data_IF_112701178673
#
_entry.id   IF_112701178673
#
_cell.length_a   1.000
_cell.length_b   1.000
_cell.length_c   1.000
_cell.angle_alpha   90.00
_cell.angle_beta   90.00
_cell.angle_gamma   90.00
#
_symmetry.space_group_name_H-M   'P 1'
#
loop_
_entity.id
_entity.type
_entity.pdbx_description
1 polymer ?
#
# COMPACT_ATOMS: atom_id res chain seq x y z
N UNK A 1 12.41 5.91 7.90
CA UNK A 1 12.48 5.94 7.06
C UNK A 1 12.74 7.05 6.15
N UNK A 2 14.15 7.06 5.65
CA UNK A 2 14.32 8.06 4.39
C UNK A 2 13.78 8.20 3.09
N UNK A 3 13.33 8.53 2.87
CA UNK A 3 12.02 8.34 1.34
C UNK A 3 12.94 9.39 0.10
N UNK A 4 12.84 9.00 -1.03
CA UNK A 4 13.47 9.75 -1.81
C UNK A 4 12.79 11.01 -1.76
N UNK A 5 11.36 11.39 -1.66
CA UNK A 5 10.26 12.24 -1.21
C UNK A 5 11.13 13.16 -0.21
N UNK A 6 11.85 13.09 0.45
CA UNK A 6 12.20 14.01 1.44
C UNK A 6 13.49 14.65 0.70
N UNK A 7 14.23 14.59 0.07
CA UNK A 7 14.98 15.70 -0.67
C UNK A 7 14.69 15.65 -2.08
N UNK A 8 13.81 14.97 -2.75
CA UNK A 8 13.86 15.07 -4.36
C UNK A 8 12.27 15.09 -4.77
N UNK A 9 11.99 16.43 -5.69
CA UNK A 9 10.56 15.64 -6.14
C UNK A 9 10.80 14.75 -7.51
N UNK A 10 9.68 14.02 -7.50
CA UNK A 10 9.78 12.94 -8.31
C UNK A 10 9.33 13.63 -9.70
N UNK A 11 9.65 13.69 -10.96
CA UNK A 11 8.82 14.21 -12.32
C UNK A 11 8.36 13.17 -13.22
N UNK A 12 7.34 13.03 -14.06
CA UNK A 12 7.14 12.60 -14.82
C UNK A 12 6.51 13.16 -16.01
N UNK A 13 7.25 13.69 -16.94
CA UNK A 13 6.67 14.41 -17.81
C UNK A 13 6.23 13.31 -19.52
N UNK A 14 4.76 13.68 -19.69
CA UNK A 14 4.14 13.05 -20.65
C UNK A 14 3.27 13.98 -21.54
N UNK A 15 3.15 12.98 -22.72
CA UNK A 15 2.59 14.42 -23.61
C UNK A 15 1.63 14.52 -23.46
N UNK A 16 0.75 13.81 -22.59
CA UNK A 16 -0.89 14.67 -21.94
C UNK A 16 -0.74 15.77 -20.67
N UNK A 17 -0.14 15.09 -19.80
CA UNK A 17 0.07 15.67 -18.49
C UNK A 17 1.74 15.54 -18.08
N UNK A 18 1.88 16.38 -16.76
CA UNK A 18 3.18 15.84 -15.68
C UNK A 18 2.40 15.75 -14.76
N UNK A 19 3.24 14.98 -13.97
CA UNK A 19 3.31 14.47 -12.79
C UNK A 19 4.58 14.57 -11.83
N UNK A 20 3.83 15.39 -10.73
CA UNK A 20 5.23 16.12 -9.78
C UNK A 20 4.76 15.59 -8.55
N UNK A 21 5.76 14.68 -7.89
CA UNK A 21 5.58 13.81 -6.88
C UNK A 21 6.42 14.17 -5.70
N UNK A 22 5.62 14.90 -4.69
CA UNK A 22 6.57 15.08 -3.49
C UNK A 22 6.26 14.47 -2.01
N UNK A 23 7.05 14.40 -0.83
CA UNK A 23 6.70 13.84 0.24
C UNK A 23 5.30 14.60 0.75
N UNK A 24 4.56 15.42 0.69
CA UNK A 24 3.53 15.80 1.39
C UNK A 24 2.34 15.83 0.18
N UNK A 25 2.79 15.47 -1.09
CA UNK A 25 1.56 15.57 -1.73
C UNK A 25 2.08 15.22 -3.17
N UNK A 26 1.09 15.72 -4.11
CA UNK A 26 1.34 15.72 -5.83
C UNK A 26 1.25 16.99 -6.50
N UNK A 27 1.51 17.44 -7.95
CA UNK A 27 0.93 18.46 -8.73
C UNK A 27 0.40 17.59 -10.04
N UNK A 28 -0.79 17.50 -10.50
CA UNK A 28 -1.25 17.35 -11.74
C UNK A 28 -1.27 17.71 -12.35
N UNK A 29 -0.74 18.16 -13.65
CA UNK A 29 -1.17 19.19 -14.79
C UNK A 29 -1.44 18.28 -16.10
N UNK A 30 -2.74 18.31 -16.30
CA UNK A 30 -3.62 18.00 -17.70
C UNK A 30 -3.47 19.15 -18.33
N UNK A 31 -2.91 18.99 -19.55
CA UNK A 31 -3.30 20.13 -21.14
C UNK A 31 -4.49 20.13 -21.13
N UNK A 32 -6.01 19.34 -20.94
CA UNK A 32 -7.31 19.94 -20.97
C UNK A 32 -7.76 19.49 -20.04
N UNK A 33 -7.14 19.56 -18.85
CA UNK A 33 -8.12 19.22 -17.47
C UNK A 33 -7.49 20.17 -16.31
N UNK A 34 -6.46 20.83 -16.65
CA UNK A 34 -6.20 22.26 -15.90
C UNK A 34 -5.00 21.53 -14.78
N UNK A 35 -4.88 22.27 -13.61
CA UNK A 35 -3.79 21.89 -12.71
C UNK A 35 -4.50 21.40 -11.31
N UNK A 36 -4.25 20.16 -10.85
CA UNK A 36 -4.28 19.96 -9.70
C UNK A 36 -3.48 19.87 -8.81
N UNK A 37 -3.81 20.45 -6.97
CA UNK A 37 -2.74 20.25 -6.79
C UNK A 37 -3.54 19.75 -4.99
N UNK A 38 -2.73 18.21 -4.65
CA UNK A 38 -3.24 17.89 -3.51
C UNK A 38 -2.10 17.75 -2.32
N UNK A 39 -2.48 17.78 -1.26
CA UNK A 39 -2.24 17.56 -0.25
C UNK A 39 -2.04 16.40 0.38
N UNK A 40 -1.44 15.34 0.56
CA UNK A 40 -1.77 14.06 1.01
C UNK A 40 -2.24 14.04 2.19
N UNK A 41 -2.18 15.37 3.72
CA UNK A 41 -3.29 15.31 4.34
C UNK A 41 -4.95 15.36 4.12
N UNK A 42 -5.44 16.48 2.85
CA UNK A 42 -6.44 16.11 2.27
C UNK A 42 -7.20 15.12 2.15
N UNK A 43 -6.28 13.73 2.12
CA UNK A 43 -6.35 12.57 1.16
C UNK A 43 -6.55 11.37 2.35
N UNK A 44 -7.60 10.74 2.85
CA UNK A 44 -8.11 10.09 3.67
C UNK A 44 -7.45 8.73 3.47
N UNK A 45 -7.98 7.89 1.88
CA UNK A 45 -7.53 6.89 1.11
C UNK A 45 -7.28 6.96 -0.24
N UNK A 46 -5.91 6.70 -0.74
CA UNK A 46 -6.53 6.60 -2.12
C UNK A 46 -6.69 5.03 -2.63
N UNK A 47 -7.52 4.67 -4.01
CA UNK A 47 -8.44 3.45 -4.18
C UNK A 47 -7.61 3.34 -5.78
N UNK A 48 -7.40 2.43 -5.98
CA UNK A 48 -6.79 2.07 -7.49
C UNK A 48 -7.78 0.73 -8.03
N UNK A 49 -7.80 1.57 -8.98
CA UNK A 49 -9.30 0.63 -10.71
C UNK A 49 -7.68 -0.36 -11.30
N UNK A 50 -8.25 -1.38 -11.76
CA UNK A 50 -7.42 -1.94 -12.49
C UNK A 50 -6.32 -2.89 -12.20
N UNK A 51 -5.86 -1.58 -11.17
CA UNK A 51 -4.27 -2.46 -10.73
C UNK A 51 -4.08 -3.91 -10.06
N UNK A 52 -5.00 -4.65 -9.98
CA UNK A 52 -4.88 -6.01 -9.64
C UNK A 52 -5.16 -6.93 -10.97
N UNK A 53 -5.72 -6.00 -12.13
CA UNK A 53 -5.93 -6.97 -13.05
C UNK A 53 -5.30 -6.49 -14.20
N UNK A 54 -4.38 -5.68 -14.42
CA UNK A 54 -4.16 -4.81 -15.71
C UNK A 54 -2.71 -4.54 -15.61
N UNK A 55 -1.86 -4.78 -16.61
CA UNK A 55 -0.78 -4.15 -16.67
C UNK A 55 -0.59 -2.36 -18.02
N UNK A 56 -1.92 -1.87 -18.15
CA UNK A 56 -2.21 -1.09 -18.76
C UNK A 56 -2.02 0.13 -17.84
N UNK A 57 -3.04 1.40 -18.24
CA UNK A 57 -3.45 2.58 -17.14
C UNK A 57 -4.91 2.35 -16.28
N UNK A 58 -4.24 3.00 -15.20
CA UNK A 58 -4.78 2.64 -13.57
C UNK A 58 -5.36 4.26 -13.57
N UNK A 59 -6.76 4.23 -12.99
CA UNK A 59 -7.39 5.40 -12.48
C UNK A 59 -7.03 5.30 -10.63
N UNK A 60 -6.71 6.20 -10.20
CA UNK A 60 -6.42 6.65 -9.41
C UNK A 60 -7.45 7.17 -8.55
N UNK A 61 -8.05 7.26 -7.42
CA UNK A 61 -9.40 7.77 -6.86
C UNK A 61 -8.60 8.28 -5.76
N UNK A 62 -8.86 9.66 -5.22
CA UNK A 62 -8.52 10.24 -4.19
C UNK A 62 -9.59 10.17 -3.26
N UNK A 63 -9.95 9.82 -2.05
CA UNK A 63 -10.78 9.88 -1.58
C UNK A 63 -10.37 10.83 -0.30
N UNK A 64 -11.11 12.24 -0.15
CA UNK A 64 -11.13 13.17 0.52
C UNK A 64 -11.34 12.65 2.21
N UNK A 65 -10.68 13.17 3.19
CA UNK A 65 -10.83 13.54 4.35
C UNK A 65 -12.16 14.24 4.74
N UNK A 66 -13.00 15.17 3.82
CA UNK A 66 -13.86 15.59 3.71
C UNK A 66 -14.93 14.81 3.31
N UNK A 67 -15.77 14.32 4.02
CA UNK A 67 -16.74 13.47 3.28
C UNK A 67 -17.79 14.37 2.67
N UNK A 68 -17.59 15.47 2.40
CA UNK A 68 -18.81 16.02 0.83
C UNK A 68 -18.10 16.51 0.17
N UNK A 69 -16.58 16.24 0.25
CA UNK A 69 -16.03 16.70 -1.36
C UNK A 69 -16.08 15.35 -2.46
N UNK A 70 -16.40 15.65 -3.67
CA UNK A 70 -16.21 14.19 -4.24
C UNK A 70 -14.88 13.93 -5.09
N UNK A 71 -15.23 12.70 -4.50
CA UNK A 71 -14.04 11.87 -5.23
C UNK A 71 -12.98 12.21 -6.45
N UNK A 72 -11.79 12.77 -6.98
CA UNK A 72 -10.76 13.24 -7.55
C UNK A 72 -10.26 11.84 -8.19
N UNK A 73 -10.44 11.74 -9.79
CA UNK A 73 -9.78 10.55 -10.38
C UNK A 73 -8.97 11.04 -11.18
N UNK A 74 -7.84 10.69 -11.29
CA UNK A 74 -6.64 11.14 -12.05
C UNK A 74 -6.03 9.28 -13.21
N UNK A 75 -5.99 9.34 -14.52
CA UNK A 75 -5.28 8.37 -15.05
C UNK A 75 -4.00 8.34 -14.91
N UNK A 76 -3.28 7.58 -14.78
CA UNK A 76 -1.74 7.40 -14.61
C UNK A 76 -1.15 6.35 -15.27
N UNK A 77 0.04 6.03 -16.23
CA UNK A 77 0.66 4.96 -16.73
C UNK A 77 0.03 4.40 -18.02
N UNK A 78 -0.14 5.93 -18.32
CA UNK A 78 -1.16 5.43 -19.67
C UNK A 78 -0.36 5.49 -21.09
N UNK A 79 1.49 5.19 -20.84
CA UNK A 79 1.88 4.83 -21.74
C UNK A 79 2.36 2.91 -21.95
N UNK A 80 1.74 2.45 -22.86
CA UNK A 80 2.07 1.21 -22.59
C UNK A 80 2.86 0.86 -22.85
N UNK A 81 4.02 0.03 -21.77
CA UNK A 81 5.30 -1.19 -21.96
C UNK A 81 5.03 -2.49 -21.60
N UNK A 82 5.07 -3.07 -22.92
CA UNK A 82 4.94 -4.78 -22.88
C UNK A 82 5.99 -5.36 -22.58
N UNK A 83 7.02 -4.74 -22.06
CA UNK A 83 8.37 -5.36 -21.60
C UNK A 83 8.51 -5.76 -19.62
N UNK A 84 7.56 -4.82 -19.32
CA UNK A 84 7.89 -4.30 -17.50
C UNK A 84 6.59 -4.26 -17.32
N UNK A 85 6.82 -4.53 -15.61
CA UNK A 85 5.13 -3.64 -15.43
C UNK A 85 5.30 -2.53 -15.19
N UNK A 86 4.05 -1.84 -16.15
CA UNK A 86 3.41 -0.66 -16.40
C UNK A 86 2.79 -0.10 -15.22
N UNK A 87 4.40 0.37 -14.29
CA UNK A 87 3.28 1.06 -12.58
C UNK A 87 4.17 1.73 -12.17
N UNK A 88 5.10 2.28 -13.08
CA UNK A 88 6.11 3.36 -12.75
C UNK A 88 5.30 4.44 -11.74
N UNK A 89 4.97 5.17 -12.75
CA UNK A 89 3.56 6.81 -11.91
C UNK A 89 3.00 6.35 -11.09
N UNK A 90 2.51 4.98 -10.91
CA UNK A 90 1.39 4.55 -10.00
C UNK A 90 1.71 4.40 -8.59
N UNK A 91 2.81 3.67 -8.85
CA UNK A 91 3.53 2.92 -7.36
C UNK A 91 3.92 4.00 -7.00
N UNK A 92 5.04 5.06 -7.71
CA UNK A 92 5.45 6.16 -7.36
C UNK A 92 4.81 6.80 -6.21
N UNK A 93 4.10 7.77 -7.02
CA UNK A 93 2.50 8.07 -6.11
C UNK A 93 2.48 7.17 -4.83
N UNK A 94 1.80 6.05 -4.78
CA UNK A 94 1.47 4.93 -4.14
C UNK A 94 2.36 5.19 -2.79
N UNK A 95 3.57 4.88 -3.07
CA UNK A 95 4.61 4.93 -1.91
C UNK A 95 5.22 6.15 -1.50
N UNK A 96 4.84 7.55 -1.84
CA UNK A 96 4.65 8.72 -1.44
C UNK A 96 4.14 8.66 -0.53
N UNK A 97 2.67 8.49 -1.07
CA UNK A 97 1.33 8.32 0.31
C UNK A 97 1.49 7.63 1.16
N UNK A 98 1.82 6.27 1.22
CA UNK A 98 2.29 5.56 2.21
C UNK A 98 3.40 5.86 2.99
N UNK A 99 4.39 6.37 2.54
CA UNK A 99 5.68 7.26 3.56
C UNK A 99 4.94 8.18 3.78
N UNK A 100 4.12 9.27 3.33
CA UNK A 100 3.49 10.51 4.57
C UNK A 100 2.39 9.63 5.46
N UNK A 101 2.08 8.56 5.43
CA UNK A 101 0.89 8.31 6.12
C UNK A 101 1.35 7.62 7.55
N UNK A 102 2.74 6.99 7.51
CA UNK A 102 3.21 5.85 7.91
C UNK A 102 4.59 6.46 8.60
N UNK A 103 4.44 8.03 8.02
CA UNK A 103 6.09 8.78 8.89
C UNK A 103 7.36 8.40 9.07
N UNK A 104 8.06 8.98 9.14
CA UNK A 104 9.46 8.76 9.10
C UNK A 104 10.04 7.43 9.92
N UNK A 105 9.18 7.26 11.11
CA UNK A 105 9.60 6.53 11.92
C UNK A 105 9.12 5.06 12.04
N UNK A 106 8.37 4.94 11.03
CA UNK A 106 8.42 3.92 10.44
C UNK A 106 9.41 2.77 10.04
N UNK A 107 9.49 1.82 10.77
CA UNK A 107 8.29 0.66 10.94
C UNK A 107 8.25 0.51 12.58
N UNK A 108 9.16 1.60 13.47
CA UNK A 108 9.94 1.51 15.07
C UNK A 108 8.43 1.89 15.49
N UNK A 109 7.66 3.34 15.34
CA UNK A 109 6.37 3.28 15.66
C UNK A 109 5.01 3.05 15.23
N UNK A 110 5.01 1.77 15.16
CA UNK A 110 3.92 1.00 14.79
C UNK A 110 2.71 1.29 15.82
N UNK A 111 3.07 1.14 16.75
CA UNK A 111 2.12 1.08 18.10
C UNK A 111 1.60 2.44 18.25
N UNK A 112 1.91 3.51 17.87
CA UNK A 112 2.01 4.52 17.86
C UNK A 112 0.76 5.29 17.03
N UNK A 113 0.90 5.19 15.77
CA UNK A 113 0.25 5.16 14.61
C UNK A 113 -1.17 5.73 14.84
N UNK A 114 -1.85 6.75 14.66
CA UNK A 114 -3.36 6.77 14.28
C UNK A 114 -3.60 7.32 12.66
N UNK A 115 -4.02 6.34 12.09
CA UNK A 115 -4.65 6.84 10.67
C UNK A 115 -5.64 5.91 9.83
N UNK A 116 -5.99 6.35 8.77
CA UNK A 116 -6.72 5.22 8.24
C UNK A 116 -6.49 4.36 7.32
N UNK A 117 -6.88 3.27 7.11
CA UNK A 117 -5.94 2.09 6.60
C UNK A 117 -7.28 1.58 5.31
N UNK A 118 -8.28 2.55 5.12
CA UNK A 118 -8.75 2.50 4.17
C UNK A 118 -10.52 2.38 4.75
N UNK A 119 -11.46 1.87 3.80
CA UNK A 119 -12.61 1.66 4.18
C UNK A 119 -13.24 0.33 3.23
N UNK A 120 -14.06 -0.24 3.52
CA UNK A 120 -14.79 -1.39 3.23
C UNK A 120 -16.57 -0.93 3.85
N UNK A 121 -17.75 -2.06 3.26
CA UNK A 121 -19.17 -2.10 3.23
C UNK A 121 -19.21 -2.43 4.44
N UNK A 122 -18.43 -3.74 5.00
CA UNK A 122 -18.47 -4.38 6.24
C UNK A 122 -18.18 -3.50 7.68
N UNK A 123 -16.72 -2.77 7.41
CA UNK A 123 -16.21 -2.38 8.42
C UNK A 123 -16.20 -1.04 8.37
N UNK A 124 -17.46 0.21 7.50
CA UNK A 124 -16.91 1.12 7.15
C UNK A 124 -15.68 2.27 7.29
N UNK A 125 -14.89 2.78 7.91
CA UNK A 125 -14.04 3.15 7.87
C UNK A 125 -13.08 2.50 9.04
N UNK A 126 -11.80 1.88 8.32
CA UNK A 126 -11.12 1.28 9.08
C UNK A 126 -9.70 2.20 9.38
N UNK A 127 -9.52 1.56 10.93
CA UNK A 127 -8.04 3.16 10.72
C UNK A 127 -7.25 2.22 12.31
N UNK A 128 -6.21 2.12 12.13
CA UNK A 128 -5.17 1.81 12.92
C UNK A 128 -4.87 3.47 14.72
N UNK A 129 -5.38 2.81 15.85
CA UNK A 129 -5.02 3.59 16.88
C UNK A 129 -4.38 2.93 18.21
N UNK A 130 -4.13 3.51 18.73
CA UNK A 130 -3.82 2.83 19.89
C UNK A 130 -3.68 1.32 19.71
N UNK A 131 -2.41 0.41 19.41
CA UNK A 131 -1.83 -0.33 18.85
C UNK A 131 -3.32 -1.41 18.24
N UNK A 132 -4.25 -0.70 17.81
CA UNK A 132 -5.54 -1.66 17.47
C UNK A 132 -6.32 -1.20 15.71
N UNK A 133 -6.41 -2.28 15.04
CA UNK A 133 -7.15 -1.78 13.81
C UNK A 133 -8.46 -1.99 14.32
N UNK A 134 -9.09 -0.87 13.73
CA UNK A 134 -10.65 -0.97 14.33
C UNK A 134 -11.51 -0.39 13.07
N UNK A 135 -12.34 -1.71 12.97
CA UNK A 135 -14.01 -1.22 12.15
C UNK A 135 -14.84 -1.48 13.03
N UNK A 136 -15.96 -0.82 12.09
CA UNK A 136 -17.34 -0.67 12.46
C UNK A 136 -17.97 -2.06 13.57
N UNK A 137 -17.37 -3.30 13.40
CA UNK A 137 -17.80 -4.78 13.69
C UNK A 137 -16.58 -5.04 14.08
N UNK A 138 -15.51 -4.81 14.06
CA UNK A 138 -14.31 -5.64 14.98
C UNK A 138 -13.17 -5.01 15.17
N UNK A 139 -12.07 -5.22 16.16
CA UNK A 139 -11.55 -4.93 16.49
C UNK A 139 -10.28 -5.63 16.93
N UNK A 140 -9.09 -5.10 16.97
CA UNK A 140 -7.89 -6.50 16.65
C UNK A 140 -6.86 -5.50 17.10
N UNK A 141 -6.06 -5.95 18.43
CA UNK A 141 -4.33 -5.82 18.65
C UNK A 141 -3.96 -6.18 17.95
N UNK A 142 -2.81 -5.28 17.06
CA UNK A 142 -1.88 -5.65 16.48
C UNK A 142 -0.93 -6.75 16.72
N UNK A 143 -0.57 -7.15 18.24
CA UNK A 143 0.25 -7.88 18.53
C UNK A 143 0.01 -9.58 18.46
N UNK A 144 -1.73 -9.81 18.13
CA UNK A 144 -2.50 -10.73 18.72
C UNK A 144 -2.57 -10.75 17.37
N UNK A 145 -2.23 -10.25 15.70
CA UNK A 145 -2.24 -10.87 14.68
C UNK A 145 -1.17 -12.15 14.37
N UNK A 146 -1.20 -12.90 13.97
CA UNK A 146 -1.05 -14.32 13.70
C UNK A 146 -0.63 -14.97 12.62
N UNK A 147 -1.18 -14.90 11.80
CA UNK A 147 -1.49 -14.49 9.81
C UNK A 147 -2.16 -13.28 9.46
N UNK A 148 -1.79 -12.79 8.07
CA UNK A 148 -2.57 -12.43 7.35
C UNK A 148 -2.47 -13.04 5.83
N UNK A 149 -3.33 -12.74 5.00
CA UNK A 149 -3.05 -13.90 3.80
C UNK A 149 -4.14 -12.33 2.79
N UNK A 150 -3.27 -12.62 1.73
CA UNK A 150 -3.51 -12.32 0.58
C UNK A 150 -4.53 -12.66 -0.34
N UNK A 151 -5.75 -12.05 -0.27
CA UNK A 151 -6.38 -12.66 -1.43
C UNK A 151 -6.95 -11.30 -2.56
N UNK A 152 -6.79 -11.77 -4.04
CA UNK A 152 -7.08 -10.57 -5.18
C UNK A 152 -7.83 -11.57 -5.94
N UNK A 153 -9.04 -10.86 -6.24
CA UNK A 153 -10.12 -10.73 -7.08
C UNK A 153 -10.48 -9.96 -8.03
N UNK A 154 -11.91 -9.72 -8.43
CA UNK A 154 -12.02 -8.27 -8.55
C UNK A 154 -11.62 -7.32 -7.42
N UNK A 155 -11.25 -7.40 -6.22
CA UNK A 155 -11.22 -6.38 -5.47
C UNK A 155 -10.11 -7.43 -4.58
N UNK A 156 -9.44 -6.21 -3.81
CA UNK A 156 -8.13 -6.54 -3.29
C UNK A 156 -8.22 -7.00 -1.96
N UNK A 157 -8.03 -8.03 -0.99
CA UNK A 157 -8.27 -7.50 0.03
C UNK A 157 -6.64 -8.92 1.17
N UNK A 158 -6.75 -8.11 2.34
CA UNK A 158 -5.93 -8.95 3.38
C UNK A 158 -7.35 -9.41 4.48
N UNK A 159 -6.67 -10.73 4.72
CA UNK A 159 -7.13 -11.41 5.75
C UNK A 159 -6.77 -11.72 6.98
N UNK A 160 -6.85 -11.00 7.69
CA UNK A 160 -6.27 -11.00 9.17
C UNK A 160 -6.96 -12.39 10.25
N UNK A 161 -5.74 -13.17 10.63
CA UNK A 161 -6.24 -14.11 11.74
C UNK A 161 -5.17 -13.54 13.01
N UNK A 162 -6.22 -13.92 14.12
CA UNK A 162 -5.14 -14.36 15.91
C UNK A 162 -4.70 -15.74 15.79
N UNK A 163 -5.35 -16.57 15.17
CA UNK A 163 -4.99 -18.02 15.19
C UNK A 163 -4.10 -18.35 14.31
N UNK A 164 -2.65 -18.66 14.88
CA UNK A 164 -1.50 -19.23 13.93
C UNK A 164 -1.98 -20.89 12.91
N UNK A 165 -3.06 -21.63 13.56
CA UNK A 165 -2.99 -22.31 12.76
C UNK A 165 -4.59 -22.08 11.63
N UNK A 166 -4.67 -22.93 10.70
CA UNK A 166 -5.87 -22.75 9.59
C UNK A 166 -7.07 -23.61 10.09
N UNK A 167 -8.10 -23.30 10.81
CA UNK A 167 -8.87 -23.77 11.25
C UNK A 167 -10.22 -24.57 9.99
N UNK A 168 -9.51 -25.43 9.69
CA UNK A 168 -9.80 -26.35 8.52
C UNK A 168 -10.86 -25.58 7.11
N UNK A 169 -11.72 -26.28 6.85
CA UNK A 169 -12.48 -25.79 5.67
C UNK A 169 -13.21 -24.68 5.85
N UNK A 170 -12.90 -23.99 7.60
CA UNK A 170 -14.02 -22.90 7.66
C UNK A 170 -13.02 -21.97 8.63
N UNK A 171 -11.49 -21.60 8.00
CA UNK A 171 -10.97 -20.61 8.43
C UNK A 171 -11.13 -19.18 8.22
N UNK A 172 -12.29 -18.59 8.56
CA UNK A 172 -12.05 -17.34 8.13
C UNK A 172 -11.36 -16.05 9.07
N UNK A 173 -10.92 -15.09 8.65
CA UNK A 173 -10.43 -14.03 9.06
C UNK A 173 -11.06 -13.65 10.05
N UNK A 174 -10.12 -13.09 10.86
CA UNK A 174 -11.01 -12.61 12.48
C UNK A 174 -11.41 -11.08 12.00
N UNK A 175 -10.44 -10.18 11.12
CA UNK A 175 -10.73 -9.17 10.54
C UNK A 175 -10.29 -8.99 8.67
N UNK A 176 -10.74 -8.38 7.82
CA UNK A 176 -10.70 -7.80 6.25
C UNK A 176 -10.20 -6.41 6.39
N UNK A 177 -9.30 -6.45 5.59
CA UNK A 177 -9.18 -4.94 5.20
C UNK A 177 -8.84 -4.97 3.60
N UNK A 178 -8.51 -3.55 3.43
CA UNK A 178 -8.91 -3.08 1.58
C UNK A 178 -6.86 -3.37 1.14
N UNK A 179 -6.78 -3.94 0.51
CA UNK A 179 -5.01 -3.97 0.15
C UNK A 179 -5.36 -2.37 -0.27
N UNK A 180 -4.00 -1.46 -0.17
CA UNK A 180 -3.51 -0.60 -1.08
C UNK A 180 -2.24 -0.23 -0.22
N UNK A 181 -2.11 0.72 -0.49
CA UNK A 181 -0.41 1.29 -0.28
C UNK A 181 0.22 1.68 1.12
N UNK A 182 -1.03 1.78 2.45
CA UNK A 182 -0.59 1.83 3.58
C UNK A 182 -0.24 0.83 4.26
N UNK A 183 -1.62 -0.36 3.86
CA UNK A 183 -1.84 -1.96 4.39
C UNK A 183 -1.20 -2.32 3.71
N UNK A 184 -0.34 -2.51 2.94
CA UNK A 184 0.73 -3.58 2.39
C UNK A 184 2.10 -3.62 3.03
N UNK A 185 2.28 -2.67 3.16
CA UNK A 185 3.98 -2.35 4.72
C UNK A 185 3.53 -2.65 6.01
N UNK A 186 2.09 -1.66 6.50
CA UNK A 186 2.35 -2.03 7.70
C UNK A 186 1.91 -3.47 8.24
N UNK A 187 0.80 -4.52 7.71
CA UNK A 187 0.28 -5.56 7.67
C UNK A 187 1.80 -6.48 7.51
N UNK A 188 2.23 -6.46 6.59
CA UNK A 188 4.07 -6.98 6.54
C UNK A 188 5.36 -6.72 7.61
N UNK A 189 4.76 -5.48 8.31
CA UNK A 189 6.01 -5.02 8.95
C UNK A 189 5.61 -5.84 10.38
N UNK A 190 3.86 -5.76 10.55
CA UNK A 190 3.58 -6.38 11.81
C UNK A 190 3.19 -7.78 12.11
N UNK A 191 3.02 -8.56 11.09
CA UNK A 191 2.76 -10.10 10.62
C UNK A 191 4.05 -10.55 10.70
N UNK A 192 5.32 -9.96 10.42
CA UNK A 192 6.54 -10.70 10.30
C UNK A 192 7.34 -9.90 11.80
N UNK A 193 6.76 -9.21 12.37
CA UNK A 193 7.37 -8.46 13.99
C UNK A 193 6.77 -9.74 14.65
N UNK A 194 5.63 -10.17 14.66
CA UNK A 194 4.85 -11.08 15.41
C UNK A 194 5.50 -12.91 15.56
N UNK A 195 5.49 -13.14 14.13
CA UNK A 195 5.70 -14.11 13.88
C UNK A 195 6.96 -14.76 13.05
N UNK A 196 7.91 -13.55 12.84
CA UNK A 196 9.20 -14.24 11.65
C UNK A 196 8.32 -14.56 10.31
N UNK A 197 7.43 -14.44 10.09
CA UNK A 197 6.55 -14.39 8.91
C UNK A 197 5.86 -13.41 8.12
N UNK A 198 6.33 -13.06 7.20
CA UNK A 198 5.14 -11.80 6.35
C UNK A 198 4.01 -12.41 6.01
N UNK A 199 3.48 -11.55 5.33
CA UNK A 199 1.92 -11.75 4.29
C UNK A 199 1.97 -13.40 3.55
N UNK A 200 1.07 -14.08 3.55
CA UNK A 200 0.51 -15.24 2.86
C UNK A 200 0.17 -14.95 1.37
N UNK A 201 1.17 -14.93 0.40
CA UNK A 201 0.52 -14.19 -0.68
C UNK A 201 0.33 -15.78 -1.72
N UNK A 202 0.62 -16.52 -1.00
CA UNK A 202 0.37 -18.05 -1.87
C UNK A 202 -1.28 -18.51 -2.81
N UNK A 203 -1.97 -17.50 -2.28
CA UNK A 203 -3.41 -17.51 -3.01
C UNK A 203 -3.51 -16.51 -4.25
N UNK A 204 -4.15 -17.17 -5.26
CA UNK A 204 -4.01 -16.92 -6.75
C UNK A 204 -5.63 -16.35 -6.88
N UNK A 205 -6.20 -16.13 -7.93
CA UNK A 205 -7.19 -15.98 -8.38
C UNK A 205 -8.42 -16.74 -8.73
N UNK A 206 -7.76 -17.73 -8.86
CA UNK A 206 -8.33 -19.47 -9.31
C UNK A 206 -9.08 -19.20 -10.39
N UNK A 207 -8.07 -18.39 -11.31
CA UNK A 207 -8.38 -18.48 -12.47
C UNK A 207 -7.29 -18.85 -13.26
N UNK A 208 -6.42 -17.59 -13.87
CA UNK A 208 -4.75 -17.58 -14.64
C UNK A 208 -3.78 -17.43 -13.26
N UNK A 209 -4.26 -16.50 -12.44
CA UNK A 209 -2.59 -16.00 -11.44
C UNK A 209 -2.51 -16.97 -10.39
N UNK A 210 -1.45 -17.62 -10.50
CA UNK A 210 -1.06 -18.78 -9.44
C UNK A 210 -1.24 -18.18 -7.74
N UNK A 211 -0.57 -16.89 -7.81
CA UNK A 211 -0.09 -16.16 -6.65
C UNK A 211 -0.47 -15.21 -6.55
N UNK A 212 -0.73 -14.18 -5.30
CA UNK A 212 -1.10 -12.43 -5.12
C UNK A 212 -0.03 -11.85 -5.63
N UNK A 213 2.27 -12.59 -5.39
CA UNK A 213 2.71 -12.25 -5.37
C UNK A 213 3.28 -10.36 -6.19
N UNK A 214 2.60 -10.40 -7.21
CA UNK A 214 2.67 -9.20 -7.87
C UNK A 214 1.85 -7.80 -6.98
N UNK A 215 1.31 -8.17 -5.83
CA UNK A 215 0.92 -7.20 -4.60
C UNK A 215 2.49 -6.49 -4.21
N UNK A 216 3.15 -7.02 -3.46
CA UNK A 216 4.78 -6.75 -3.43
C UNK A 216 5.13 -5.94 -4.34
N UNK A 217 4.92 -6.30 -5.56
CA UNK A 217 5.86 -5.22 -6.88
C UNK A 217 5.04 -3.98 -7.18
N UNK A 218 3.18 -4.03 -6.68
CA UNK A 218 2.96 -3.32 -6.51
C UNK A 218 2.60 -1.73 -5.30
N UNK A 219 2.61 -2.65 -4.39
CA UNK A 219 2.34 -1.81 -2.50
C UNK A 219 3.62 -1.92 -2.27
N UNK A 220 4.42 -2.43 -2.32
CA UNK A 220 5.69 -2.73 -1.04
C UNK A 220 6.89 -1.61 -1.73
N UNK A 221 7.72 -1.34 -1.21
CA UNK A 221 8.95 -0.54 -0.76
C UNK A 221 9.91 -1.29 0.05
N UNK A 222 11.20 -1.38 -0.39
CA UNK A 222 11.93 -1.91 1.01
C UNK A 222 12.39 -1.09 2.05
N UNK A 223 12.14 0.21 1.54
CA UNK A 223 13.04 1.44 2.40
C UNK A 223 11.59 1.24 3.59
N UNK A 224 10.59 1.00 3.70
CA UNK A 224 9.61 0.85 4.68
C UNK A 224 10.42 0.20 5.77
N UNK A 225 10.61 -0.90 5.62
CA UNK A 225 11.51 -1.30 6.91
C UNK A 225 13.18 -1.21 7.12
N UNK A 226 13.42 0.00 6.85
CA UNK A 226 14.56 0.61 6.98
C UNK A 226 14.23 1.68 8.21
N UNK A 227 15.02 1.58 9.34
CA UNK A 227 15.04 2.56 10.13
C UNK A 227 15.70 3.89 9.64
N UNK A 228 16.56 4.01 9.38
CA UNK A 228 17.45 5.10 8.47
C UNK A 228 17.62 4.60 7.38
N UNK A 229 18.96 5.86 6.10
CA UNK A 229 18.91 5.25 4.70
C UNK A 229 19.19 4.13 4.58
N UNK A 230 20.33 3.61 5.38
CA UNK A 230 20.64 1.93 4.73
C UNK A 230 20.67 1.10 6.75
N UNK A 231 19.60 1.52 7.71
CA UNK A 231 20.25 0.86 8.90
C UNK A 231 18.95 -0.15 8.78
N UNK A 232 19.45 -1.24 9.11
CA UNK A 232 18.42 -2.09 10.30
C UNK A 232 18.32 -2.62 11.69
N UNK A 233 17.60 -2.16 12.61
CA UNK A 233 17.70 -2.48 14.15
C UNK A 233 16.92 -3.49 14.34
N UNK A 234 16.58 -4.35 13.74
CA UNK A 234 15.73 -5.74 14.43
C UNK A 234 15.74 -6.87 13.30
N UNK A 235 15.67 -8.02 13.65
CA UNK A 235 15.87 -9.50 12.62
C UNK A 235 14.43 -9.54 11.77
N UNK A 236 13.67 -9.19 12.37
CA UNK A 236 12.23 -9.08 11.38
C UNK A 236 11.99 -8.07 10.16
N UNK A 237 12.66 -7.00 10.63
CA UNK A 237 12.79 -5.88 9.53
C UNK A 237 13.81 -6.38 8.85
N UNK A 238 14.47 -7.42 8.80
CA UNK A 238 15.53 -7.64 7.61
C UNK A 238 14.71 -8.87 6.64
N UNK A 239 13.72 -9.68 7.39
CA UNK A 239 12.98 -10.52 6.60
C UNK A 239 12.34 -9.89 5.53
N UNK A 240 11.33 -8.85 6.43
CA UNK A 240 10.50 -8.12 5.74
C UNK A 240 11.71 -7.16 4.21
N UNK A 241 12.31 -6.75 4.96
CA UNK A 241 12.66 -5.85 3.81
C UNK A 241 13.91 -6.73 2.51
N UNK A 242 14.57 -8.07 2.51
CA UNK A 242 14.67 -9.16 1.77
C UNK A 242 13.67 -9.61 1.03
N UNK A 243 12.73 -10.18 1.52
CA UNK A 243 11.80 -10.22 0.63
C UNK A 243 11.24 -9.37 -0.58
N UNK A 244 10.94 -8.44 0.13
CA UNK A 244 10.86 -7.30 -0.96
C UNK A 244 11.76 -6.98 -2.36
N UNK A 245 12.71 -6.62 -1.68
CA UNK A 245 14.33 -6.90 -2.74
C UNK A 245 14.42 -7.34 -3.67
N UNK A 246 13.78 -8.82 -3.30
CA UNK A 246 14.12 -10.33 -4.33
C UNK A 246 13.01 -10.02 -5.45
N UNK A 247 11.98 -9.05 -5.35
CA UNK A 247 11.21 -8.84 -6.38
C UNK A 247 11.58 -7.61 -7.35
N UNK A 248 12.69 -6.97 -7.17
CA UNK A 248 13.14 -6.31 -8.06
C UNK A 248 12.83 -4.67 -8.35
N UNK A 249 11.37 -4.30 -8.32
CA UNK A 249 10.86 -3.79 -8.44
C UNK A 249 10.48 -2.58 -7.50
N UNK A 250 11.78 -1.89 -7.38
CA UNK A 250 11.26 -0.75 -6.16
C UNK A 250 12.12 0.50 -6.87
N UNK A 251 11.70 1.56 -6.09
CA UNK A 251 11.68 3.25 -7.12
C UNK A 251 12.79 3.91 -7.84
N UNK A 252 13.92 3.37 -7.30
CA UNK A 252 15.14 3.33 -7.51
C UNK A 252 15.91 2.97 -8.40
N UNK A 253 15.36 1.19 -8.40
CA UNK A 253 15.47 0.55 -9.32
C UNK A 253 15.20 0.59 -10.46
N UNK A 254 15.23 -0.19 -11.39
CA UNK A 254 15.10 -0.63 -12.70
C UNK A 254 13.58 -1.49 -12.40
N UNK A 255 12.79 -0.03 -12.75
CA UNK A 255 11.44 0.22 -13.16
C UNK A 255 11.00 0.39 -14.56
#
# INVERSE_FOLDING_TARGET
MISIFDTDIVTFEKPKYTLEIRSDGFTYTHKKKGVLNVSFDDILTIITTNYFSSNGSYNINLVSVDPKQKMIDITLDEDYGYETHNIKETKTLLTAFAAHKLTKDFPNNIGELDLTLGTSLREKQIKLRGNKIIGAKHEIDINDIKRVVCAVSAIGTFGIYTSETKKGLFDKADMVVPINSVTAPLLEAIVTKNTGKGIDFSRGNNWDQKNSEFIIIRFMEPGFFLTDRDSIKEEWQKIAFDRVVMYGYFINGDM
#
